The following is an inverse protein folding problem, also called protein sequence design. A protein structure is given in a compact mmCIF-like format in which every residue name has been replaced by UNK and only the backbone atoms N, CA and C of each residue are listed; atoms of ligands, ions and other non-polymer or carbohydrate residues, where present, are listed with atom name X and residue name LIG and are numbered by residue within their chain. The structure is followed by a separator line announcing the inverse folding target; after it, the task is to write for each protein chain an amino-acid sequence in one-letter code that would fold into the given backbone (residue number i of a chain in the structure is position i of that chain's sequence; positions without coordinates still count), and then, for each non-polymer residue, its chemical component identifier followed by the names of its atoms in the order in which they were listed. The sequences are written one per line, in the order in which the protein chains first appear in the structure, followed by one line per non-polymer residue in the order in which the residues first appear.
data_IF_429901548783
#
_entry.id   IF_429901548783
#
_cell.length_a   1.000
_cell.length_b   1.000
_cell.length_c   1.000
_cell.angle_alpha   90.00
_cell.angle_beta   90.00
_cell.angle_gamma   90.00
#
_symmetry.space_group_name_H-M   'P 1'
#
loop_
_entity.id
_entity.type
_entity.pdbx_description
1 polymer ?
#
# COMPACT_ATOMS: atom_id res chain seq x y z
N UNK A 1 -11.45 -19.93 15.99
CA UNK A 1 -10.12 -18.83 16.19
C UNK A 1 -10.05 -17.92 17.34
N UNK A 2 -9.30 -17.95 18.30
CA UNK A 2 -9.10 -17.04 18.90
C UNK A 2 -8.96 -15.37 19.07
N UNK A 3 -9.20 -14.55 19.38
CA UNK A 3 -9.26 -13.34 19.27
C UNK A 3 -7.38 -12.81 19.07
N UNK A 4 -6.46 -13.93 20.07
CA UNK A 4 -5.18 -13.62 19.69
C UNK A 4 -4.86 -14.05 18.33
N UNK A 5 -5.05 -15.20 17.94
CA UNK A 5 -4.66 -15.80 16.22
C UNK A 5 -5.59 -14.50 15.28
N UNK A 6 -6.80 -14.06 15.38
CA UNK A 6 -6.95 -13.23 14.76
C UNK A 6 -6.41 -11.89 14.70
N UNK A 7 -5.59 -11.34 15.61
CA UNK A 7 -4.62 -10.33 15.86
C UNK A 7 -3.01 -11.10 14.78
N UNK A 8 -2.65 -12.33 15.61
CA UNK A 8 -1.68 -12.69 14.74
C UNK A 8 -1.78 -12.70 12.86
N UNK A 9 -3.19 -13.32 12.64
CA UNK A 9 -3.43 -13.44 11.07
C UNK A 9 -3.44 -11.98 10.63
N UNK A 10 -4.11 -11.30 10.90
CA UNK A 10 -4.05 -9.44 10.82
C UNK A 10 -2.61 -9.11 10.29
N UNK A 11 -1.77 -9.30 11.32
CA UNK A 11 -0.18 -8.90 11.30
C UNK A 11 0.55 -9.37 10.25
N UNK A 12 0.35 -11.18 10.19
CA UNK A 12 0.50 -11.88 8.73
C UNK A 12 0.12 -11.41 7.42
N UNK A 13 -0.89 -11.15 7.38
CA UNK A 13 -1.66 -10.46 5.94
C UNK A 13 -1.23 -9.10 5.78
N UNK A 14 -0.92 -8.32 6.72
CA UNK A 14 -0.10 -6.92 6.46
C UNK A 14 1.48 -7.25 5.92
N UNK A 15 1.92 -8.05 6.47
CA UNK A 15 3.06 -8.37 6.06
C UNK A 15 3.11 -8.83 4.90
N UNK A 16 2.58 -9.61 4.32
CA UNK A 16 1.97 -10.19 3.22
C UNK A 16 1.51 -8.80 2.20
N UNK A 17 0.87 -7.81 2.31
CA UNK A 17 0.88 -6.73 2.01
C UNK A 17 1.82 -6.17 1.83
N UNK A 18 2.96 -6.02 2.23
CA UNK A 18 4.41 -5.64 2.88
C UNK A 18 5.01 -5.82 1.73
N UNK A 19 5.12 -7.13 1.21
CA UNK A 19 5.68 -8.08 0.37
C UNK A 19 5.29 -8.03 -1.10
N UNK A 20 4.10 -7.56 -1.40
CA UNK A 20 3.93 -6.99 -2.58
C UNK A 20 3.97 -6.06 -2.67
N UNK A 21 4.55 -4.91 -2.11
CA UNK A 21 4.66 -4.06 -2.60
C UNK A 21 6.61 -4.16 -3.21
N UNK A 22 7.29 -4.80 -2.15
CA UNK A 22 8.52 -5.54 -2.99
C UNK A 22 8.40 -5.83 -3.99
N UNK A 23 7.46 -7.16 -4.41
CA UNK A 23 7.33 -7.83 -5.22
C UNK A 23 6.68 -6.56 -7.15
N UNK A 24 6.37 -6.11 -6.35
CA UNK A 24 5.69 -4.67 -7.72
C UNK A 24 7.13 -3.68 -7.60
N UNK A 25 7.74 -3.71 -6.95
CA UNK A 25 9.12 -2.47 -6.87
C UNK A 25 10.35 -3.22 -7.74
N UNK A 26 10.43 -4.61 -7.61
CA UNK A 26 11.16 -5.63 -8.25
C UNK A 26 11.29 -5.55 -9.51
N UNK A 27 10.05 -5.92 -9.71
CA UNK A 27 9.47 -5.68 -11.24
C UNK A 27 9.33 -4.32 -12.10
N UNK A 28 9.17 -3.75 -11.64
CA UNK A 28 9.19 -1.83 -12.15
C UNK A 28 10.56 -1.89 -12.52
N UNK A 29 11.73 -2.35 -11.31
CA UNK A 29 12.76 -2.10 -11.83
C UNK A 29 13.40 -2.95 -13.04
N UNK A 30 12.89 -4.16 -13.20
CA UNK A 30 13.16 -5.00 -14.50
C UNK A 30 12.52 -4.27 -15.57
N UNK A 31 11.84 -3.45 -15.49
CA UNK A 31 10.66 -2.64 -16.71
C UNK A 31 11.54 -1.50 -17.00
N UNK A 32 12.21 -0.53 -16.02
CA UNK A 32 12.97 0.21 -15.87
C UNK A 32 14.04 0.08 -16.68
N UNK A 33 15.10 -1.14 -16.48
CA UNK A 33 16.12 -1.77 -16.74
C UNK A 33 15.92 -1.43 -18.24
N UNK A 34 14.88 -2.26 -18.67
CA UNK A 34 14.53 -2.72 -20.32
C UNK A 34 13.84 -1.82 -20.98
N UNK A 35 13.20 -0.64 -20.68
CA UNK A 35 13.41 0.49 -20.95
C UNK A 35 14.42 1.49 -21.09
N UNK A 36 14.88 1.62 -20.58
CA UNK A 36 16.51 2.22 -20.31
C UNK A 36 17.86 1.84 -21.40
N UNK A 37 17.43 0.36 -21.66
CA UNK A 37 17.99 -0.31 -22.44
C UNK A 37 17.78 -0.46 -23.99
N UNK A 38 16.27 -0.41 -23.94
CA UNK A 38 15.56 -0.09 -25.67
C UNK A 38 15.05 0.77 -25.90
N UNK A 39 15.29 1.65 -25.02
CA UNK A 39 14.34 3.01 -25.37
C UNK A 39 14.75 3.62 -26.43
N UNK A 40 14.10 3.58 -28.02
CA UNK A 40 14.33 4.60 -29.24
C UNK A 40 13.88 5.83 -28.89
N UNK A 41 13.12 6.21 -27.95
CA UNK A 41 11.69 7.41 -28.08
C UNK A 41 12.24 8.15 -26.48
N UNK A 42 12.43 9.48 -26.68
CA UNK A 42 12.70 10.22 -25.62
C UNK A 42 11.53 9.95 -24.58
N UNK A 43 9.88 10.03 -24.82
CA UNK A 43 9.06 9.05 -24.39
C UNK A 43 9.06 7.92 -23.28
N UNK A 44 9.45 7.18 -24.07
CA UNK A 44 9.80 5.42 -23.47
C UNK A 44 10.96 6.01 -22.38
N UNK A 45 11.91 6.55 -22.03
CA UNK A 45 12.78 6.77 -22.11
C UNK A 45 12.64 7.45 -20.40
N UNK A 46 11.78 8.49 -20.35
CA UNK A 46 11.17 9.08 -19.50
C UNK A 46 10.12 8.08 -18.79
N UNK A 47 9.72 7.90 -19.30
CA UNK A 47 8.64 6.53 -18.24
C UNK A 47 9.57 5.44 -17.83
N UNK A 48 11.09 5.30 -17.89
CA UNK A 48 11.60 4.20 -17.59
C UNK A 48 12.40 5.25 -15.78
N UNK A 49 12.77 5.93 -16.20
CA UNK A 49 13.04 6.80 -15.19
C UNK A 49 11.84 7.10 -14.33
N UNK A 50 10.85 7.50 -14.45
CA UNK A 50 9.81 7.61 -13.27
C UNK A 50 9.42 5.94 -13.26
N UNK A 51 9.13 5.00 -13.79
CA UNK A 51 8.93 3.86 -13.23
C UNK A 51 10.26 2.97 -12.29
N UNK A 52 11.25 4.13 -12.41
CA UNK A 52 12.51 3.93 -11.41
C UNK A 52 12.48 4.61 -10.15
N UNK A 53 11.91 5.83 -10.27
CA UNK A 53 11.09 6.16 -9.26
C UNK A 53 10.38 5.48 -8.15
N UNK A 54 9.39 5.27 -8.94
CA UNK A 54 8.05 4.67 -8.44
C UNK A 54 8.69 3.13 -8.00
N UNK A 55 9.40 2.65 -8.23
CA UNK A 55 10.32 0.99 -7.92
C UNK A 55 10.92 1.61 -6.37
N UNK A 56 11.67 1.93 -6.38
CA UNK A 56 12.65 2.67 -5.09
C UNK A 56 11.45 2.98 -4.50
N UNK A 57 10.45 3.66 -4.05
CA UNK A 57 9.11 4.32 -3.61
C UNK A 57 8.71 3.15 -2.69
N UNK A 58 8.51 1.88 -3.85
CA UNK A 58 7.97 1.11 -3.31
C UNK A 58 7.90 -0.03 -2.86
N UNK A 59 9.44 -0.07 -3.00
CA UNK A 59 10.49 -1.13 -2.00
C UNK A 59 10.82 -0.17 -0.85
N UNK A 60 10.98 0.90 -0.83
CA UNK A 60 11.02 1.01 0.60
C UNK A 60 9.99 1.64 1.60
N UNK A 61 8.40 1.07 1.12
CA UNK A 61 7.47 1.26 1.41
C UNK A 61 7.35 0.00 2.13
N UNK A 62 7.48 -1.08 0.97
CA UNK A 62 7.03 -2.70 1.41
C UNK A 62 8.05 -3.04 2.47
N UNK A 63 9.48 -2.37 2.55
CA UNK A 63 10.50 -2.66 3.58
C UNK A 63 9.69 -2.09 4.93
N UNK A 64 9.47 -0.92 4.84
CA UNK A 64 8.73 -0.07 6.00
C UNK A 64 8.06 -1.17 6.63
N UNK A 65 6.79 -1.33 6.09
CA UNK A 65 5.69 -2.00 6.36
C UNK A 65 5.83 -3.49 6.64
N UNK A 66 6.93 -3.93 6.24
CA UNK A 66 7.23 -5.43 6.64
C UNK A 66 7.63 -6.03 8.43
N UNK A 67 8.91 -4.44 8.15
CA UNK A 67 9.88 -4.42 9.21
C UNK A 67 8.64 -4.10 10.82
N UNK A 68 7.46 -2.56 10.52
CA UNK A 68 6.72 -2.76 11.63
C UNK A 68 6.04 -3.49 11.48
N UNK A 69 5.13 -4.36 10.74
CA UNK A 69 3.88 -5.38 11.08
C UNK A 69 4.63 -6.91 11.64
N UNK A 70 6.17 -7.11 11.07
CA UNK A 70 6.75 -8.26 11.83
C UNK A 70 7.14 -7.97 13.05
N UNK A 71 7.72 -7.09 13.79
CA UNK A 71 7.97 -6.46 15.10
C UNK A 71 6.09 -6.47 16.05
N UNK A 72 5.03 -5.97 15.71
CA UNK A 72 4.10 -6.44 16.02
C UNK A 72 3.91 -7.79 16.55
N UNK A 73 3.82 -8.73 15.09
CA UNK A 73 3.66 -9.99 15.50
C UNK A 73 4.58 -10.91 16.25
N UNK A 74 5.73 -10.16 15.91
CA UNK A 74 6.62 -11.27 17.56
C UNK A 74 6.16 -10.83 18.57
N UNK A 75 5.76 -9.92 18.83
CA UNK A 75 5.05 -9.22 20.40
C UNK A 75 3.97 -9.85 20.58
N UNK A 76 2.84 -10.27 19.46
CA UNK A 76 1.49 -10.62 20.00
C UNK A 76 2.18 -12.40 19.94
N UNK A 77 3.33 -12.91 19.54
CA UNK A 77 3.37 -14.58 19.43
C UNK A 77 4.34 -14.67 20.87
N UNK A 78 4.44 -14.05 21.78
CA UNK A 78 5.31 -13.88 22.97
C UNK A 78 4.01 -14.76 24.01
N UNK A 79 2.78 -13.68 23.88
CA UNK A 79 1.12 -13.94 24.81
C UNK A 79 0.90 -15.07 24.47
N UNK A 80 0.68 -15.70 25.66
CA UNK A 80 -0.31 -16.25 25.45
C UNK A 80 -1.73 -16.56 25.54
N UNK A 81 -2.59 -14.93 26.40
CA UNK A 81 -3.42 -14.52 26.23
C UNK A 81 -3.70 -12.98 25.58
N UNK A 82 -4.42 -12.20 24.93
CA UNK A 82 -4.97 -10.97 25.31
C UNK A 82 -5.60 -10.32 26.57
N UNK A 83 -4.71 -9.43 27.32
CA UNK A 83 -4.95 -8.79 28.48
C UNK A 83 -5.97 -7.73 28.02
N UNK A 84 -7.37 -6.95 28.88
CA UNK A 84 -7.61 -5.97 28.67
C UNK A 84 -7.06 -4.79 28.29
N UNK A 85 -5.74 -4.36 28.80
CA UNK A 85 -5.23 -3.40 27.96
C UNK A 85 -4.65 -3.46 26.90
N UNK A 86 -4.56 -4.93 26.23
CA UNK A 86 -3.81 -5.03 24.75
C UNK A 86 -4.73 -4.58 23.67
N UNK A 87 -5.88 -5.09 24.77
CA UNK A 87 -7.13 -5.47 23.67
C UNK A 87 -7.97 -3.78 23.12
N UNK A 88 -7.51 -2.88 24.53
CA UNK A 88 -8.34 -1.76 24.46
C UNK A 88 -7.16 -0.71 23.15
N UNK A 89 -5.87 -1.08 23.41
CA UNK A 89 -4.95 -0.60 22.75
C UNK A 89 -4.85 -0.90 21.36
N UNK A 90 -4.88 -2.41 21.06
CA UNK A 90 -5.26 -2.96 19.62
C UNK A 90 -6.12 -2.01 18.79
N UNK A 91 -7.64 -2.17 20.06
CA UNK A 91 -8.40 -1.78 19.07
C UNK A 91 -8.79 -0.11 19.01
N UNK A 92 -8.00 0.64 19.38
CA UNK A 92 -7.76 2.00 19.55
C UNK A 92 -7.04 2.81 17.94
N UNK A 93 -5.71 1.57 17.76
CA UNK A 93 -4.49 1.66 16.75
C UNK A 93 -5.57 1.02 15.68
N UNK A 94 -6.67 -0.04 15.29
CA UNK A 94 -7.36 -0.15 14.38
C UNK A 94 -7.63 0.66 13.80
N UNK A 95 -8.82 1.77 14.64
CA UNK A 95 -9.41 2.62 14.44
C UNK A 95 -8.59 4.20 14.04
N UNK A 96 -7.66 3.80 14.25
CA UNK A 96 -7.07 4.92 13.89
C UNK A 96 -6.39 4.63 12.58
N UNK A 97 -6.14 3.04 12.40
CA UNK A 97 -5.60 2.76 11.00
C UNK A 97 -6.62 2.90 9.52
N UNK A 98 -8.08 2.84 10.23
CA UNK A 98 -9.21 2.72 9.46
C UNK A 98 -9.64 4.31 8.69
N UNK A 99 -9.59 5.42 9.98
CA UNK A 99 -9.80 6.50 9.39
C UNK A 99 -8.91 7.11 8.47
N UNK A 100 -7.70 6.58 8.90
CA UNK A 100 -6.22 7.05 7.97
C UNK A 100 -6.32 6.37 6.77
N UNK A 101 -7.13 5.11 6.35
CA UNK A 101 -7.69 4.98 5.18
C UNK A 101 -8.49 5.46 4.36
N UNK A 102 -9.51 5.60 5.04
CA UNK A 102 -10.37 6.59 4.59
C UNK A 102 -10.03 7.49 3.78
N UNK A 103 -9.29 8.65 4.40
CA UNK A 103 -8.68 9.59 4.06
C UNK A 103 -7.72 9.71 2.60
N UNK A 104 -6.87 8.76 2.99
CA UNK A 104 -5.93 8.10 1.80
C UNK A 104 -6.92 7.37 0.45
N UNK A 105 -8.09 6.63 0.50
CA UNK A 105 -8.51 6.48 -0.74
C UNK A 105 -9.37 7.25 -1.36
N UNK A 106 -9.50 8.63 -0.87
CA UNK A 106 -10.01 9.54 -1.28
C UNK A 106 -9.02 10.27 -2.09
N UNK A 107 -8.35 10.46 -1.84
CA UNK A 107 -6.87 11.26 -2.16
C UNK A 107 -6.50 10.34 -3.55
N UNK A 108 -6.07 8.86 -3.36
CA UNK A 108 -5.82 7.82 -4.12
C UNK A 108 -6.88 8.16 -5.16
N UNK A 109 -7.67 8.21 -5.17
CA UNK A 109 -8.95 8.07 -6.35
C UNK A 109 -8.93 9.51 -7.02
N UNK A 110 -9.17 10.90 -6.26
CA UNK A 110 -8.46 12.13 -6.79
C UNK A 110 -7.14 12.48 -7.68
N UNK A 111 -5.99 11.52 -7.47
CA UNK A 111 -4.71 11.49 -8.10
C UNK A 111 -5.09 10.80 -9.30
N UNK A 112 -6.00 9.92 -9.32
CA UNK A 112 -5.90 8.59 -10.10
C UNK A 112 -6.90 9.61 -11.59
N UNK A 113 -7.80 9.90 -11.01
CA UNK A 113 -8.85 10.68 -11.98
C UNK A 113 -7.98 12.52 -12.59
N UNK A 114 -7.29 12.86 -11.80
CA UNK A 114 -6.66 14.10 -11.96
C UNK A 114 -5.56 13.69 -13.15
N UNK A 115 -4.68 12.72 -12.71
CA UNK A 115 -3.69 12.09 -13.05
C UNK A 115 -3.78 11.29 -14.68
N UNK A 116 -5.28 10.69 -14.51
CA UNK A 116 -5.47 10.44 -15.96
C UNK A 116 -6.09 11.82 -17.30
N UNK A 117 -6.25 12.05 -16.93
CA UNK A 117 -7.37 13.65 -17.24
C UNK A 117 -5.39 14.76 -17.94
N UNK A 118 -4.66 14.63 -16.60
CA UNK A 118 -3.82 15.28 -17.31
C UNK A 118 -2.59 14.26 -18.48
N UNK A 119 -2.56 12.72 -17.85
CA UNK A 119 -2.19 12.08 -18.89
C UNK A 119 -2.60 12.26 -20.45
N UNK A 120 -3.83 12.41 -20.69
CA UNK A 120 -5.10 12.71 -21.89
C UNK A 120 -4.98 14.14 -22.50
N UNK A 121 -4.87 14.99 -22.01
CA UNK A 121 -4.00 16.36 -22.36
C UNK A 121 -2.77 16.77 -22.88
N UNK A 122 -2.23 16.25 -21.78
CA UNK A 122 -0.92 15.90 -22.10
C UNK A 122 0.06 15.43 -23.27
N UNK A 123 -0.24 14.62 -23.63
CA UNK A 123 -0.01 13.40 -24.87
C UNK A 123 -0.09 14.46 -26.00
N UNK A 124 -1.16 15.61 -26.37
CA UNK A 124 -1.33 16.28 -27.43
C UNK A 124 -0.21 18.03 -27.11
N UNK A 125 0.23 17.96 -25.29
CA UNK A 125 1.41 18.90 -25.40
C UNK A 125 2.45 18.42 -25.99
N UNK A 126 3.57 19.75 -26.53
CA UNK A 126 4.75 19.74 -27.04
C UNK A 126 5.53 18.76 -25.75
N UNK A 127 5.28 19.14 -24.70
CA UNK A 127 6.59 18.20 -23.35
C UNK A 127 5.97 16.78 -22.93
N UNK A 128 4.94 16.40 -23.88
CA UNK A 128 4.40 15.16 -23.84
C UNK A 128 5.47 14.05 -23.22
N UNK A 129 6.38 13.94 -23.49
CA UNK A 129 7.84 13.06 -22.91
C UNK A 129 7.44 13.15 -21.46
N UNK A 130 7.61 14.07 -21.11
CA UNK A 130 7.70 14.21 -18.97
C UNK A 130 6.38 14.23 -18.69
N UNK A 131 5.35 14.27 -19.38
CA UNK A 131 4.14 14.14 -18.84
C UNK A 131 3.76 13.00 -18.96
N UNK A 132 4.07 11.76 -19.53
CA UNK A 132 4.05 10.22 -19.88
C UNK A 132 4.87 9.92 -19.04
N UNK A 133 6.18 10.09 -18.26
CA UNK A 133 7.18 9.82 -17.74
C UNK A 133 6.80 10.09 -16.26
N UNK A 134 5.69 10.99 -15.70
CA UNK A 134 5.45 11.20 -14.48
C UNK A 134 4.09 11.07 -14.11
N UNK A 135 2.81 11.28 -15.27
CA UNK A 135 1.38 11.11 -14.89
C UNK A 135 1.62 9.54 -15.04
N UNK A 136 2.16 8.71 -15.32
CA UNK A 136 1.61 7.44 -15.37
C UNK A 136 2.54 6.38 -14.48
N UNK A 137 3.23 6.85 -13.96
CA UNK A 137 4.04 5.97 -12.77
C UNK A 137 3.21 6.89 -11.70
N UNK A 138 2.72 7.74 -11.97
CA UNK A 138 2.16 8.39 -10.51
C UNK A 138 0.23 8.01 -10.23
N UNK A 139 -0.13 7.58 -11.27
CA UNK A 139 -1.40 7.53 -11.73
C UNK A 139 -1.70 5.92 -10.69
N UNK A 140 -0.56 4.91 -12.33
CA UNK A 140 0.32 3.48 -11.06
C UNK A 140 0.19 3.05 -10.10
N UNK A 141 0.53 3.75 -9.26
CA UNK A 141 0.90 3.67 -7.74
C UNK A 141 -0.21 4.46 -7.12
N UNK A 142 -1.02 5.05 -7.45
CA UNK A 142 -2.11 5.50 -6.98
C UNK A 142 -3.02 4.50 -7.18
N UNK A 143 -3.26 4.26 -8.09
CA UNK A 143 -3.93 2.68 -8.70
C UNK A 143 -3.84 1.43 -7.69
N UNK A 144 -2.50 0.96 -7.28
CA UNK A 144 -2.63 0.38 -6.54
C UNK A 144 -2.00 0.28 -5.17
N UNK A 145 -2.07 1.91 -4.71
CA UNK A 145 -2.41 1.84 -3.45
C UNK A 145 -4.31 1.75 -2.87
N UNK A 146 -5.06 2.39 -4.08
CA UNK A 146 -6.15 1.95 -3.84
C UNK A 146 -6.56 0.59 -3.60
N UNK A 147 -5.88 -0.26 -4.01
CA UNK A 147 -6.53 -1.54 -3.73
C UNK A 147 -5.94 -2.33 -2.82
N UNK A 148 -5.16 -2.06 -2.60
CA UNK A 148 -4.36 -2.30 -1.26
C UNK A 148 -4.92 -1.76 -0.40
N UNK A 149 -5.11 -0.51 -0.28
CA UNK A 149 -5.74 0.25 0.93
C UNK A 149 -7.31 -0.67 1.19
N UNK A 150 -8.25 -0.58 0.11
CA UNK A 150 -9.41 -1.59 0.20
C UNK A 150 -9.29 -3.16 0.33
N UNK A 151 -8.31 -3.69 0.47
CA UNK A 151 -8.09 -4.60 0.82
C UNK A 151 -7.61 -5.12 1.94
N UNK A 152 -6.60 -3.90 2.59
CA UNK A 152 -6.37 -3.89 3.80
C UNK A 152 -7.70 -3.41 4.96
N UNK A 153 -8.70 -2.53 4.28
CA UNK A 153 -10.02 -1.56 5.00
C UNK A 153 -10.66 -2.94 5.46
N UNK A 154 -11.12 -3.96 4.22
CA UNK A 154 -11.92 -4.86 4.55
C UNK A 154 -11.67 -5.56 5.46
N UNK A 155 -10.65 -6.27 5.70
CA UNK A 155 -9.59 -7.04 7.04
C UNK A 155 -9.62 -6.36 8.01
N UNK A 156 -9.39 -4.71 8.28
CA UNK A 156 -9.60 -4.24 9.54
C UNK A 156 -10.79 -4.15 9.86
N UNK A 157 -12.09 -3.73 9.17
CA UNK A 157 -13.16 -3.72 9.74
C UNK A 157 -13.85 -5.21 10.43
N UNK A 158 -13.67 -6.38 9.39
CA UNK A 158 -14.03 -7.69 9.90
C UNK A 158 -13.11 -8.27 11.52
N UNK A 159 -11.79 -7.56 11.94
CA UNK A 159 -11.28 -7.37 12.90
C UNK A 159 -11.38 -6.60 13.59
N UNK A 160 -11.93 -5.32 13.39
CA UNK A 160 -12.69 -4.72 14.32
C UNK A 160 -14.08 -5.17 14.94
N UNK A 161 -14.86 -5.78 14.25
CA UNK A 161 -16.44 -6.12 14.42
C UNK A 161 -16.26 -7.16 15.33
N UNK A 162 -14.96 -8.11 15.27
CA UNK A 162 -14.98 -9.24 16.24
C UNK A 162 -14.24 -8.73 18.01
N UNK A 163 -13.48 -7.74 17.68
CA UNK A 163 -12.64 -7.22 18.82
C UNK A 163 -14.18 -6.36 19.49
N UNK A 164 -14.61 -5.83 19.10
CA UNK A 164 -15.85 -5.10 19.98
C UNK A 164 -16.93 -6.18 20.31
N UNK A 165 -17.13 -7.64 19.59
CA UNK A 165 -18.09 -8.00 20.13
C UNK A 165 -17.38 -8.89 21.44
N UNK A 166 -16.10 -9.42 21.61
CA UNK A 166 -15.81 -9.96 22.61
C UNK A 166 -15.71 -8.88 23.87
N UNK A 167 -15.53 -7.38 23.71
CA UNK A 167 -15.20 -6.34 24.66
C UNK A 167 -16.57 -6.17 25.32
N UNK A 168 -17.65 -6.64 25.02
CA UNK A 168 -19.27 -6.71 25.29
C UNK A 168 -19.43 -7.58 25.72
N UNK A 169 -18.33 -8.78 26.03
CA UNK A 169 -18.99 -10.58 26.57
C UNK A 169 -18.20 -10.36 28.06
N UNK A 170 -17.26 -9.43 28.20
CA UNK A 170 -16.71 -9.27 29.31
C UNK A 170 -17.29 -8.26 30.20
#
# INVERSE_FOLDING_TARGET
MTLLEKCRAIYKGDILAGSIYLLVGSVLILFSIGLYAWASTPGLFMLGRGLFVFAVFAIGKGLFVVNIYYKRLEHYKKLNELENNDLKEELTYTIFRLKKKEVNRRRYIYTVVIGSIIGVVGIFLPSKSIIVGSAIPIVLYSAIEFVMGLLSEFRLWEYRRSMEKESITE
#
